data_IF_404779345919
#
_entry.id   IF_404779345919
#
_cell.length_a   1.000
_cell.length_b   1.000
_cell.length_c   1.000
_cell.angle_alpha   90.00
_cell.angle_beta   90.00
_cell.angle_gamma   90.00
#
_symmetry.space_group_name_H-M   'P 1'
#
loop_
_entity.id
_entity.type
_entity.pdbx_description
1 polymer ?
#
# COMPACT_ATOMS: atom_id res chain seq x y z
N UNK A 1 -9.94 7.91 -47.21
CA UNK A 1 -10.78 7.08 -46.42
C UNK A 1 -10.01 5.68 -45.74
N UNK A 2 -9.75 5.22 -47.09
CA UNK A 2 -9.03 3.80 -46.20
C UNK A 2 -7.99 3.69 -44.89
N UNK A 3 -6.77 4.22 -45.47
CA UNK A 3 -6.31 5.17 -44.86
C UNK A 3 -6.25 5.12 -42.97
N UNK A 4 -6.91 5.82 -42.85
CA UNK A 4 -6.99 6.09 -41.16
C UNK A 4 -7.64 5.17 -40.79
N UNK A 5 -8.85 4.23 -41.12
CA UNK A 5 -9.39 3.29 -40.63
C UNK A 5 -8.16 2.07 -39.96
N UNK A 6 -7.05 1.90 -40.91
CA UNK A 6 -6.09 0.84 -40.34
C UNK A 6 -4.87 1.57 -39.14
N UNK A 7 -4.99 2.96 -39.16
CA UNK A 7 -4.01 3.60 -38.12
C UNK A 7 -5.04 3.08 -37.07
N UNK A 8 -6.54 3.79 -36.79
CA UNK A 8 -7.24 3.61 -35.64
C UNK A 8 -7.38 1.63 -34.79
N UNK A 9 -7.02 0.85 -35.62
CA UNK A 9 -7.48 -0.51 -35.37
C UNK A 9 -6.02 -0.99 -34.76
N UNK A 10 -5.20 -0.16 -35.32
CA UNK A 10 -3.43 -0.69 -34.95
C UNK A 10 -3.37 -0.31 -33.40
N UNK A 11 -3.87 0.82 -33.40
CA UNK A 11 -3.63 1.06 -31.88
C UNK A 11 -4.53 0.66 -30.51
N UNK A 12 -5.64 0.15 -30.89
CA UNK A 12 -6.75 -0.17 -30.37
C UNK A 12 -6.06 -2.01 -30.04
N UNK A 13 -5.29 -2.42 -30.94
CA UNK A 13 -4.89 -4.05 -30.58
C UNK A 13 -3.34 -3.84 -29.74
N UNK A 14 -3.00 -2.52 -30.60
CA UNK A 14 -1.72 -2.63 -29.15
C UNK A 14 -2.03 -1.93 -27.59
N UNK A 15 -2.81 -1.43 -27.23
CA UNK A 15 -4.09 -0.93 -26.27
C UNK A 15 -4.39 -2.31 -25.42
N UNK A 16 -4.40 -3.53 -26.28
CA UNK A 16 -5.10 -4.71 -25.92
C UNK A 16 -4.20 -5.51 -25.47
N UNK A 17 -3.03 -5.51 -26.16
CA UNK A 17 -1.84 -6.66 -25.32
C UNK A 17 -1.19 -5.63 -24.38
N UNK A 18 -0.63 -4.77 -24.51
CA UNK A 18 -0.14 -4.37 -23.00
C UNK A 18 -0.99 -4.35 -21.94
N UNK A 19 -2.29 -4.74 -21.78
CA UNK A 19 -3.34 -4.97 -20.95
C UNK A 19 -2.63 -6.48 -19.99
N UNK A 20 -2.61 -7.83 -20.73
CA UNK A 20 -1.98 -8.85 -20.43
C UNK A 20 -0.95 -9.35 -19.99
N UNK A 21 0.10 -8.62 -19.32
CA UNK A 21 1.52 -8.67 -19.64
C UNK A 21 1.65 -8.39 -17.86
N UNK A 22 0.83 -7.82 -16.85
CA UNK A 22 0.96 -7.64 -15.86
C UNK A 22 0.35 -8.66 -14.52
N UNK A 23 0.65 -9.76 -14.84
CA UNK A 23 0.09 -10.41 -13.86
C UNK A 23 1.31 -10.21 -12.66
N UNK A 24 1.54 -9.44 -12.25
CA UNK A 24 2.38 -9.28 -10.96
C UNK A 24 1.44 -9.84 -9.52
N UNK A 25 2.48 -10.48 -9.01
CA UNK A 25 2.02 -10.99 -7.64
C UNK A 25 0.61 -10.15 -7.05
N UNK A 26 -0.38 -10.06 -7.36
CA UNK A 26 -1.43 -9.46 -6.42
C UNK A 26 -1.54 -9.84 -5.71
N UNK A 27 -1.12 -9.25 -4.05
CA UNK A 27 -1.56 -10.15 -2.97
C UNK A 27 -2.71 -10.30 -2.93
N UNK A 28 -3.71 -11.26 -2.47
CA UNK A 28 -5.16 -12.16 -2.61
C UNK A 28 -5.84 -11.47 -1.53
N UNK A 29 -5.16 -10.38 -0.57
CA UNK A 29 -6.13 -9.78 0.11
C UNK A 29 -6.67 -8.41 -0.12
N UNK A 30 -7.88 -8.04 0.24
CA UNK A 30 -8.50 -6.73 -0.21
C UNK A 30 -9.12 -6.31 0.89
N UNK A 31 -9.42 -4.92 1.27
CA UNK A 31 -10.15 -4.18 2.32
C UNK A 31 -11.17 -3.67 1.64
N UNK A 32 -12.48 -4.40 2.05
CA UNK A 32 -13.39 -4.18 1.60
C UNK A 32 -14.63 -3.34 2.38
N UNK A 33 -15.44 -1.98 2.03
CA UNK A 33 -16.00 -1.57 2.30
C UNK A 33 -17.53 -1.77 2.36
N UNK A 34 -18.25 -1.80 3.48
CA UNK A 34 -19.83 -2.54 3.35
C UNK A 34 -20.52 -1.20 3.72
N UNK A 35 -21.37 -0.28 2.82
CA UNK A 35 -22.47 0.20 3.10
C UNK A 35 -23.93 -0.20 3.49
N UNK A 36 -24.43 -0.05 4.29
CA UNK A 36 -25.90 -0.49 4.55
C UNK A 36 -27.01 1.11 4.29
N UNK A 37 -27.75 0.68 3.13
CA UNK A 37 -28.64 1.26 2.34
C UNK A 37 -29.67 0.74 2.34
N UNK A 38 -29.67 -0.72 3.22
CA UNK A 38 -31.35 -1.69 3.52
C UNK A 38 -32.62 -0.93 4.04
N UNK A 39 -32.21 -0.20 4.84
CA UNK A 39 -33.16 0.97 6.16
C UNK A 39 -33.68 -0.39 7.32
N UNK A 40 -32.17 -1.23 7.64
CA UNK A 40 -32.62 -2.17 8.61
C UNK A 40 -31.10 -2.44 9.35
N UNK A 41 -30.65 -3.26 10.22
CA UNK A 41 -29.67 -3.65 10.72
C UNK A 41 -29.37 -5.01 9.90
N UNK A 42 -28.16 -5.19 9.61
CA UNK A 42 -27.14 -6.27 9.32
C UNK A 42 -26.12 -7.11 10.21
N UNK A 43 -26.01 -8.24 9.59
CA UNK A 43 -24.75 -9.09 9.77
C UNK A 43 -24.40 -9.29 8.83
N UNK A 44 -23.09 -9.91 8.76
CA UNK A 44 -21.89 -9.83 8.06
C UNK A 44 -21.03 -11.46 8.22
N UNK A 45 -21.56 -12.21 7.62
CA UNK A 45 -20.82 -14.19 7.88
C UNK A 45 -19.92 -13.97 6.39
N UNK A 46 -18.78 -14.58 6.87
CA UNK A 46 -17.24 -15.24 5.63
C UNK A 46 -18.57 -16.96 5.81
N UNK A 47 -18.55 -17.36 4.45
CA UNK A 47 -18.92 -18.96 4.19
C UNK A 47 -17.38 -19.22 3.92
N UNK A 48 -17.20 -19.92 4.77
CA UNK A 48 -15.83 -20.90 5.15
C UNK A 48 -16.01 -22.28 4.66
N UNK A 49 -15.32 -22.50 3.34
CA UNK A 49 -15.87 -23.04 1.85
C UNK A 49 -14.77 -24.51 2.57
N UNK A 50 -13.95 -24.18 3.34
CA UNK A 50 -12.95 -24.99 3.87
C UNK A 50 -13.75 -26.24 5.17
N UNK A 51 -14.40 -25.42 5.84
CA UNK A 51 -14.99 -26.31 6.84
C UNK A 51 -16.78 -26.45 6.90
N UNK A 52 -16.63 -27.25 5.41
CA UNK A 52 -18.47 -27.05 4.80
C UNK A 52 -19.27 -26.40 5.39
N UNK A 53 -18.89 -25.11 4.57
CA UNK A 53 -19.92 -23.64 4.57
C UNK A 53 -20.17 -23.35 6.08
N UNK A 54 -18.97 -23.25 6.94
CA UNK A 54 -19.55 -23.00 7.98
C UNK A 54 -19.48 -21.13 7.99
N UNK A 55 -20.62 -20.46 8.62
CA UNK A 55 -20.65 -18.98 8.78
C UNK A 55 -20.24 -18.88 10.01
N UNK A 56 -18.82 -17.87 9.69
CA UNK A 56 -17.80 -17.25 10.06
C UNK A 56 -18.54 -15.47 11.04
N UNK A 57 -19.03 -15.21 11.40
CA UNK A 57 -19.47 -13.84 12.16
C UNK A 57 -17.91 -12.80 11.83
N UNK A 58 -18.36 -11.70 10.97
CA UNK A 58 -17.39 -10.87 10.16
C UNK A 58 -17.73 -9.29 11.38
N UNK A 59 -19.16 -9.61 11.94
CA UNK A 59 -19.51 -8.67 12.46
C UNK A 59 -20.68 -8.33 13.73
N UNK A 60 -19.12 -8.47 14.83
CA UNK A 60 -19.95 -8.50 15.93
C UNK A 60 -21.46 -7.86 16.54
N UNK A 61 -21.08 -6.09 16.13
CA UNK A 61 -22.40 -5.52 16.41
C UNK A 61 -23.06 -5.27 15.68
N UNK A 62 -23.20 -6.00 14.42
CA UNK A 62 -23.72 -5.54 13.28
C UNK A 62 -23.72 -4.39 11.99
N UNK A 63 -24.13 -4.13 11.49
CA UNK A 63 -23.72 -3.00 10.31
C UNK A 63 -25.38 -2.42 10.60
N UNK A 64 -25.56 -1.17 10.98
CA UNK A 64 -27.01 -0.56 11.50
C UNK A 64 -26.98 -0.43 9.77
N UNK A 65 -28.30 0.81 9.42
CA UNK A 65 -28.69 1.19 8.31
C UNK A 65 -27.97 2.29 8.28
N UNK A 66 -27.49 3.31 7.09
CA UNK A 66 -26.80 4.40 7.25
C UNK A 66 -25.55 4.29 7.56
N UNK A 67 -25.08 3.21 8.45
CA UNK A 67 -23.91 2.63 8.68
C UNK A 67 -22.82 2.15 7.64
N UNK A 68 -21.29 2.38 7.85
CA UNK A 68 -20.44 1.32 7.21
C UNK A 68 -19.94 0.92 8.35
N UNK A 69 -18.75 -0.29 7.67
CA UNK A 69 -17.91 -1.05 8.51
C UNK A 69 -16.77 -1.75 7.23
N UNK A 70 -15.78 -1.89 7.42
CA UNK A 70 -14.45 -2.22 6.66
C UNK A 70 -14.22 -3.71 6.94
N UNK A 71 -14.19 -4.86 6.16
CA UNK A 71 -13.50 -5.94 6.79
C UNK A 71 -12.43 -6.11 5.22
N UNK A 72 -11.26 -6.78 5.79
CA UNK A 72 -10.15 -7.71 5.48
C UNK A 72 -10.72 -8.58 4.88
N UNK A 73 -10.43 -8.73 3.56
CA UNK A 73 -10.88 -10.47 3.28
C UNK A 73 -10.02 -10.99 1.80
N UNK A 74 -10.10 -11.97 1.82
CA UNK A 74 -9.26 -12.11 0.58
C UNK A 74 -10.41 -12.49 -0.77
N UNK A 75 -9.26 -12.55 -2.46
CA UNK A 75 -10.19 -12.82 -3.31
C UNK A 75 -11.04 -13.55 -3.45
N UNK A 76 -12.19 -14.02 -4.24
CA UNK A 76 -12.92 -15.37 -3.51
C UNK A 76 -13.69 -15.56 -2.39
N UNK A 77 -13.16 -15.26 -1.57
CA UNK A 77 -13.94 -15.20 -0.73
C UNK A 77 -15.67 -14.32 -0.53
N UNK A 78 -15.93 -15.35 -0.05
CA UNK A 78 -18.27 -15.04 0.12
C UNK A 78 -18.63 -14.76 0.62
N UNK A 79 -19.68 -14.20 1.01
CA UNK A 79 -19.95 -13.60 2.03
C UNK A 79 -21.41 -13.50 2.14
N UNK A 80 -22.20 -13.98 3.14
CA UNK A 80 -23.68 -13.96 3.47
C UNK A 80 -24.36 -13.16 4.61
N UNK A 81 -25.02 -12.19 4.13
CA UNK A 81 -25.29 -11.11 4.71
C UNK A 81 -26.81 -11.21 5.56
N UNK A 82 -27.30 -11.24 6.93
CA UNK A 82 -28.36 -11.37 7.56
C UNK A 82 -28.86 -10.41 7.71
N UNK A 83 -30.38 -9.96 7.33
CA UNK A 83 -30.82 -9.07 8.59
C UNK A 83 -31.14 -9.28 9.39
N UNK A 84 -30.74 -8.48 10.64
CA UNK A 84 -31.64 -8.42 11.61
C UNK A 84 -32.43 -8.58 12.34
N UNK A 85 -33.74 -8.72 13.29
CA UNK A 85 -34.87 -8.24 13.74
C UNK A 85 -35.12 -7.53 14.09
N UNK A 86 -36.11 -6.26 13.84
CA UNK A 86 -35.95 -5.24 14.05
C UNK A 86 -36.14 -4.79 15.95
N UNK A 87 -35.62 -4.29 16.67
CA UNK A 87 -35.04 -3.99 17.85
C UNK A 87 -36.58 -3.40 18.38
N UNK A 88 -37.60 -2.96 17.55
CA UNK A 88 -39.05 -2.23 18.00
C UNK A 88 -40.00 -3.49 18.32
N UNK A 89 -40.01 -4.51 17.29
CA UNK A 89 -41.40 -4.84 16.40
C UNK A 89 -40.97 -6.60 16.63
N UNK A 90 -39.45 -6.88 17.00
CA UNK A 90 -39.04 -8.14 17.00
C UNK A 90 -39.15 -9.25 15.49
N UNK A 91 -39.23 -8.68 14.98
CA UNK A 91 -39.96 -9.19 13.52
C UNK A 91 -38.68 -8.57 12.00
N UNK A 92 -38.49 -9.58 11.71
CA UNK A 92 -37.93 -9.10 10.10
C UNK A 92 -38.79 -8.54 8.77
N UNK A 93 -38.48 -8.01 8.11
CA UNK A 93 -39.17 -7.33 7.28
C UNK A 93 -39.03 -8.25 5.85
N UNK A 94 -38.71 -9.57 6.07
CA UNK A 94 -39.44 -10.77 4.74
C UNK A 94 -40.69 -11.49 4.76
N UNK A 95 -40.71 -11.97 3.61
CA UNK A 95 -42.31 -12.79 4.15
C UNK A 95 -42.26 -13.81 5.22
N UNK A 96 -43.58 -13.37 6.37
CA UNK A 96 -43.85 -14.59 7.21
C UNK A 96 -42.55 -14.41 8.09
N UNK A 97 -42.46 -13.24 8.36
CA UNK A 97 -41.03 -12.51 9.41
C UNK A 97 -39.94 -13.46 8.95
N UNK A 98 -39.64 -13.90 8.13
CA UNK A 98 -38.67 -14.14 7.75
C UNK A 98 -37.33 -13.33 7.55
N UNK A 99 -36.24 -13.50 8.05
CA UNK A 99 -34.64 -12.45 7.75
C UNK A 99 -34.59 -12.53 6.31
N UNK A 100 -34.38 -12.11 5.60
CA UNK A 100 -33.61 -11.70 4.36
C UNK A 100 -32.15 -11.71 4.41
N UNK A 101 -31.62 -12.75 3.12
CA UNK A 101 -30.03 -12.77 2.98
C UNK A 101 -29.88 -12.41 1.85
N UNK A 102 -28.48 -11.74 1.55
CA UNK A 102 -28.00 -10.81 0.79
C UNK A 102 -26.80 -11.99 0.71
N UNK A 103 -25.80 -11.70 -0.43
CA UNK A 103 -24.99 -12.66 -0.86
C UNK A 103 -23.90 -11.55 -1.87
N UNK A 104 -22.59 -11.65 -1.47
CA UNK A 104 -21.70 -11.22 -2.40
C UNK A 104 -20.32 -11.83 -2.19
N UNK A 105 -19.60 -11.66 -3.38
CA UNK A 105 -18.31 -12.56 -3.05
C UNK A 105 -16.91 -11.13 -4.05
N UNK A 106 -15.56 -11.17 -2.79
CA UNK A 106 -14.64 -10.21 -2.96
C UNK A 106 -13.81 -10.37 -4.48
N UNK A 107 -13.98 -9.71 -5.02
CA UNK A 107 -13.23 -9.49 -6.22
C UNK A 107 -12.14 -9.42 -6.23
N UNK A 108 -11.63 -9.46 -7.79
CA UNK A 108 -9.83 -9.10 -7.59
C UNK A 108 -9.20 -7.56 -7.72
N UNK A 109 -10.44 -6.88 -7.77
CA UNK A 109 -10.18 -5.41 -7.96
C UNK A 109 -10.28 -4.63 -6.36
N UNK A 110 -9.20 -3.61 -5.99
CA UNK A 110 -8.87 -2.83 -4.85
C UNK A 110 -9.66 -1.88 -4.55
N UNK A 111 -10.06 -1.62 -3.51
CA UNK A 111 -10.93 -0.74 -2.70
C UNK A 111 -12.63 -0.63 -3.01
N UNK A 112 -12.93 -2.22 -2.44
CA UNK A 112 -14.59 -2.62 -2.90
C UNK A 112 -15.28 -1.84 -2.44
N UNK A 113 -16.11 -0.99 -2.34
CA UNK A 113 -17.78 -0.56 -1.90
C UNK A 113 -18.55 -2.01 -2.22
N UNK A 114 -19.24 -2.30 -1.31
CA UNK A 114 -20.24 -3.00 -1.65
C UNK A 114 -21.54 -2.58 -1.01
N UNK A 115 -22.32 -1.86 -1.74
CA UNK A 115 -23.45 -1.10 -1.05
C UNK A 115 -24.90 -1.85 -1.12
N UNK A 116 -25.58 -2.53 -0.19
CA UNK A 116 -26.64 -3.20 0.39
C UNK A 116 -27.55 -2.24 -0.15
N UNK A 117 -28.55 -2.29 -0.94
CA UNK A 117 -29.83 -2.09 -1.03
C UNK A 117 -31.38 -2.47 -0.96
N UNK A 118 -32.06 -2.03 -0.94
CA UNK A 118 -33.67 -2.75 -1.51
C UNK A 118 -33.86 -3.91 -1.10
N UNK A 119 -33.81 -4.56 -0.16
CA UNK A 119 -34.01 -5.54 0.86
C UNK A 119 -33.20 -7.10 0.78
N UNK A 120 -31.76 -6.33 0.52
CA UNK A 120 -30.61 -6.85 0.45
C UNK A 120 -30.33 -7.57 -1.05
N UNK A 121 -30.89 -7.56 -2.24
CA UNK A 121 -31.34 -8.02 -3.60
C UNK A 121 -30.45 -7.22 -4.65
N UNK A 122 -30.30 -6.17 -4.18
CA UNK A 122 -29.39 -4.89 -4.48
C UNK A 122 -27.95 -4.72 -4.25
N UNK A 123 -26.59 -5.71 -4.85
CA UNK A 123 -25.63 -5.20 -4.49
C UNK A 123 -24.78 -4.90 -5.59
N UNK A 124 -24.27 -3.61 -5.19
CA UNK A 124 -23.59 -2.57 -5.97
C UNK A 124 -22.30 -2.60 -6.00
N UNK A 125 -21.42 -3.17 -6.39
CA UNK A 125 -19.81 -3.31 -6.24
C UNK A 125 -19.47 -2.17 -7.10
N UNK A 126 -18.62 -1.14 -6.21
CA UNK A 126 -18.31 -0.18 -6.75
C UNK A 126 -16.71 -0.44 -6.59
N UNK A 127 -15.38 -0.64 -8.07
CA UNK A 127 -14.24 -0.66 -7.38
C UNK A 127 -13.60 0.42 -7.90
N UNK A 128 -12.37 0.64 -7.77
CA UNK A 128 -11.27 1.45 -8.53
C UNK A 128 -11.65 2.06 -9.87
N UNK A 129 -11.47 0.85 -10.64
CA UNK A 129 -11.73 1.12 -12.13
C UNK A 129 -13.31 1.16 -12.82
N UNK A 130 -14.41 0.79 -12.11
CA UNK A 130 -15.82 0.85 -12.39
C UNK A 130 -15.61 2.35 -12.15
N UNK A 131 -15.27 3.15 -10.78
CA UNK A 131 -15.44 4.14 -10.02
C UNK A 131 -14.75 5.18 -10.77
N UNK A 132 -13.64 5.09 -11.64
CA UNK A 132 -12.87 5.99 -13.12
C UNK A 132 -13.37 5.38 -14.16
N UNK A 133 -14.19 3.88 -14.56
CA UNK A 133 -15.27 3.97 -15.85
C UNK A 133 -15.95 5.42 -15.48
N UNK A 134 -16.86 5.47 -14.66
CA UNK A 134 -18.05 6.36 -14.33
C UNK A 134 -17.82 7.41 -14.36
N UNK A 135 -17.06 8.08 -13.78
CA UNK A 135 -16.37 9.58 -13.18
C UNK A 135 -15.47 9.40 -15.14
N UNK A 136 -15.43 8.68 -15.51
CA UNK A 136 -14.77 9.39 -17.00
C UNK A 136 -15.82 9.60 -18.14
N UNK A 137 -16.88 8.54 -18.03
CA UNK A 137 -18.29 8.36 -18.52
C UNK A 137 -18.75 9.70 -18.49
N UNK A 138 -19.24 10.44 -16.87
CA UNK A 138 -19.99 11.20 -16.21
C UNK A 138 -19.25 12.17 -16.89
N UNK A 139 -17.84 12.83 -17.03
CA UNK A 139 -17.37 13.95 -17.82
C UNK A 139 -16.95 13.87 -19.05
N UNK A 140 -17.22 12.56 -19.90
CA UNK A 140 -17.79 12.60 -21.44
C UNK A 140 -19.07 13.24 -21.33
N UNK A 141 -20.45 12.93 -20.71
CA UNK A 141 -21.58 12.85 -20.56
C UNK A 141 -21.86 14.56 -20.81
N UNK A 142 -21.56 15.40 -19.68
CA UNK A 142 -21.21 16.70 -19.44
C UNK A 142 -20.34 17.64 -20.61
N UNK A 143 -18.91 16.56 -21.16
CA UNK A 143 -18.46 17.59 -22.40
C UNK A 143 -19.54 17.34 -23.53
N UNK A 144 -19.95 15.76 -23.71
CA UNK A 144 -20.84 15.80 -25.02
C UNK A 144 -22.22 16.63 -25.03
N UNK A 145 -22.86 16.67 -23.66
CA UNK A 145 -24.11 17.54 -23.84
C UNK A 145 -23.65 19.33 -23.66
N UNK A 146 -22.34 19.98 -23.23
CA UNK A 146 -21.91 20.73 -23.60
C UNK A 146 -21.61 21.46 -24.98
N UNK A 147 -20.92 20.13 -26.11
CA UNK A 147 -20.65 20.31 -26.81
C UNK A 147 -21.74 20.56 -27.58
N UNK A 148 -22.94 19.99 -27.56
CA UNK A 148 -24.32 20.11 -28.35
C UNK A 148 -24.93 21.65 -27.87
N UNK A 149 -24.25 21.76 -27.35
CA UNK A 149 -25.24 23.39 -26.63
C UNK A 149 -24.82 24.13 -27.55
N UNK A 150 -23.15 24.11 -27.91
CA UNK A 150 -22.93 25.30 -29.33
C UNK A 150 -23.43 25.38 -30.58
N UNK A 151 -24.65 25.10 -30.86
CA UNK A 151 -25.68 25.13 -31.68
C UNK A 151 -25.18 24.26 -32.97
N UNK A 152 -26.16 24.81 -34.36
CA UNK A 152 -25.76 24.10 -35.04
C UNK A 152 -24.94 24.71 -36.41
N UNK A 153 -24.66 25.54 -35.99
CA UNK A 153 -23.59 26.53 -36.90
C UNK A 153 -22.37 26.50 -36.62
N UNK A 154 -21.72 25.52 -35.67
CA UNK A 154 -20.20 25.20 -35.46
C UNK A 154 -19.87 24.00 -36.65
N UNK A 155 -18.95 24.30 -37.20
CA UNK A 155 -18.17 23.00 -37.79
C UNK A 155 -17.85 21.90 -36.96
N UNK A 156 -17.96 20.62 -37.41
CA UNK A 156 -17.58 19.47 -36.69
C UNK A 156 -16.45 19.62 -36.19
N UNK A 157 -15.53 20.18 -36.66
CA UNK A 157 -14.10 19.62 -36.31
C UNK A 157 -13.65 20.48 -34.92
N UNK A 158 -14.37 21.68 -34.67
CA UNK A 158 -14.84 22.67 -33.44
C UNK A 158 -15.32 22.09 -32.40
N UNK A 159 -16.23 21.05 -32.97
CA UNK A 159 -17.07 20.40 -31.85
C UNK A 159 -16.27 19.51 -31.26
N UNK A 160 -15.57 18.85 -32.06
CA UNK A 160 -14.64 18.02 -31.54
C UNK A 160 -13.59 18.03 -30.55
N UNK A 161 -13.10 19.38 -31.13
CA UNK A 161 -12.14 20.19 -30.19
C UNK A 161 -12.41 20.74 -29.23
N UNK A 162 -13.82 21.47 -28.71
CA UNK A 162 -14.20 21.61 -27.21
C UNK A 162 -14.78 20.95 -26.61
N UNK A 163 -15.06 19.40 -27.28
CA UNK A 163 -15.02 18.65 -26.01
C UNK A 163 -14.00 18.03 -25.82
N UNK A 164 -12.83 17.82 -26.64
CA UNK A 164 -11.53 17.19 -26.14
C UNK A 164 -10.45 18.09 -24.76
N UNK A 165 -11.11 19.49 -25.23
CA UNK A 165 -10.89 21.00 -24.77
C UNK A 165 -10.88 20.42 -23.40
N UNK A 166 -12.47 20.56 -23.22
CA UNK A 166 -13.69 19.68 -21.87
C UNK A 166 -13.21 18.66 -20.83
N UNK A 167 -12.78 17.24 -21.63
CA UNK A 167 -12.66 15.67 -21.15
C UNK A 167 -10.63 16.52 -20.71
N UNK A 168 -9.86 17.28 -21.40
CA UNK A 168 -8.92 17.50 -20.86
C UNK A 168 -8.65 18.68 -19.53
N UNK A 169 -9.83 19.24 -19.54
CA UNK A 169 -9.63 20.17 -18.34
C UNK A 169 -10.29 19.49 -17.05
N UNK A 170 -11.25 18.28 -17.51
CA UNK A 170 -11.66 17.95 -16.35
C UNK A 170 -11.02 16.89 -15.70
N UNK A 171 -10.26 15.84 -16.63
CA UNK A 171 -9.34 14.94 -16.16
C UNK A 171 -7.78 15.56 -15.41
N UNK A 172 -7.55 16.93 -16.10
CA UNK A 172 -6.44 17.57 -15.49
C UNK A 172 -7.40 18.48 -13.60
N UNK A 173 -8.11 18.58 -13.61
CA UNK A 173 -9.03 18.93 -12.28
C UNK A 173 -8.99 17.95 -11.07
N UNK A 174 -9.48 16.73 -11.95
CA UNK A 174 -9.44 15.41 -11.45
C UNK A 174 -8.09 15.01 -11.04
N UNK A 175 -6.66 15.10 -11.56
CA UNK A 175 -5.60 15.11 -11.08
C UNK A 175 -4.95 15.73 -10.32
N UNK A 176 -5.34 16.94 -9.80
CA UNK A 176 -4.98 18.11 -8.95
C UNK A 176 -5.67 17.65 -7.77
N UNK A 177 -6.79 17.52 -7.78
CA UNK A 177 -7.78 17.51 -6.25
C UNK A 177 -6.88 16.05 -5.69
N UNK A 178 -6.45 14.56 -7.01
CA UNK A 178 -6.00 13.79 -6.06
C UNK A 178 -4.56 13.89 -5.88
N UNK A 179 -4.00 14.93 -6.67
CA UNK A 179 -2.54 15.61 -5.70
C UNK A 179 -2.64 16.67 -4.59
N UNK A 180 -3.83 16.95 -4.63
CA UNK A 180 -3.95 17.70 -2.94
C UNK A 180 -4.33 16.78 -2.21
N UNK A 181 -5.08 15.82 -2.51
CA UNK A 181 -5.19 14.56 -1.62
C UNK A 181 -4.12 13.92 -0.97
N UNK A 182 -3.12 13.49 -1.69
CA UNK A 182 -1.83 12.82 -1.75
C UNK A 182 -1.30 13.88 -0.71
N UNK A 183 -0.70 15.15 -1.33
CA UNK A 183 0.30 16.53 -0.18
C UNK A 183 -0.90 16.21 1.18
N UNK A 184 -2.54 16.08 1.68
CA UNK A 184 -2.82 16.46 1.98
C UNK A 184 -2.51 14.89 3.50
N UNK A 185 -2.59 14.21 2.94
CA UNK A 185 -2.28 12.92 3.53
C UNK A 185 -0.84 12.40 4.27
N UNK A 186 0.48 12.80 3.06
CA UNK A 186 1.69 13.21 3.31
C UNK A 186 1.95 14.37 4.90
N UNK A 187 0.98 15.53 4.76
CA UNK A 187 0.99 16.38 5.74
C UNK A 187 0.89 15.73 7.06
N UNK A 188 -0.10 14.89 6.92
CA UNK A 188 -0.93 13.78 7.77
C UNK A 188 -0.04 13.23 8.53
N UNK A 189 0.10 12.86 7.83
CA UNK A 189 1.74 11.57 8.16
C UNK A 189 3.08 12.16 8.68
N UNK A 190 3.11 13.32 8.02
CA UNK A 190 4.47 14.53 8.87
C UNK A 190 4.31 14.48 10.30
N UNK A 191 3.25 15.33 10.44
CA UNK A 191 2.15 15.97 11.43
C UNK A 191 2.06 14.44 12.45
N UNK A 192 1.77 13.50 12.29
CA UNK A 192 1.34 12.15 13.19
C UNK A 192 3.25 11.58 13.57
N UNK A 193 3.90 11.59 12.22
CA UNK A 193 5.49 11.18 12.56
C UNK A 193 6.15 12.35 13.68
N UNK A 194 6.07 13.56 13.60
CA UNK A 194 6.84 14.49 14.62
C UNK A 194 5.94 14.16 16.29
N UNK A 195 4.87 13.52 16.52
CA UNK A 195 4.37 13.15 17.48
C UNK A 195 4.21 11.98 17.79
N UNK A 196 4.62 11.32 17.25
CA UNK A 196 4.88 9.82 17.32
C UNK A 196 6.29 9.53 18.33
N UNK A 197 7.01 10.30 17.50
CA UNK A 197 8.28 11.24 18.36
C UNK A 197 8.72 11.29 19.41
N UNK A 198 7.92 12.16 19.66
CA UNK A 198 7.98 12.64 20.76
C UNK A 198 7.08 11.70 22.05
N UNK A 199 6.15 10.97 21.57
CA UNK A 199 5.33 10.17 22.21
C UNK A 199 6.39 9.23 22.82
N UNK A 200 7.19 8.38 21.70
CA UNK A 200 7.80 7.19 21.99
C UNK A 200 9.32 7.72 22.74
N UNK A 201 9.83 8.64 22.56
CA UNK A 201 11.22 9.14 23.44
C UNK A 201 10.60 9.74 24.35
N UNK A 202 9.75 9.97 25.20
CA UNK A 202 8.90 10.55 26.15
C UNK A 202 8.94 9.21 27.53
N UNK A 203 8.75 8.22 26.84
CA UNK A 203 8.25 7.18 27.74
C UNK A 203 9.47 6.31 27.58
N UNK A 204 10.54 5.79 28.71
CA UNK A 204 11.36 5.10 29.00
C UNK A 204 11.03 3.72 29.05
N UNK A 205 9.93 3.56 29.33
CA UNK A 205 9.14 2.16 30.13
C UNK A 205 8.32 1.64 29.07
N UNK A 206 8.28 2.65 27.85
CA UNK A 206 7.42 2.07 26.84
C UNK A 206 8.01 0.58 25.66
N UNK A 207 6.89 -0.14 25.91
CA UNK A 207 7.26 -1.98 25.49
C UNK A 207 7.40 -2.03 24.10
N UNK A 208 8.13 -2.61 23.39
CA UNK A 208 8.35 -2.84 22.00
C UNK A 208 7.26 -4.07 21.67
N UNK A 209 6.34 -4.29 20.58
CA UNK A 209 5.40 -5.09 20.33
C UNK A 209 6.15 -6.49 19.98
N UNK A 210 5.00 -7.59 20.53
CA UNK A 210 5.56 -8.51 20.39
C UNK A 210 5.76 -8.97 19.09
N UNK A 211 6.72 -10.23 18.55
CA UNK A 211 7.24 -10.52 17.67
C UNK A 211 5.79 -11.43 17.02
N UNK A 212 5.95 -11.09 15.68
CA UNK A 212 4.67 -12.55 14.98
C UNK A 212 5.45 -13.98 14.70
N UNK A 213 6.72 -13.64 14.46
CA UNK A 213 7.53 -15.21 14.76
C UNK A 213 9.13 -14.93 15.42
N UNK A 214 9.12 -16.15 15.83
CA UNK A 214 10.22 -15.95 16.12
C UNK A 214 11.34 -17.35 15.09
N UNK A 215 12.84 -16.51 14.18
CA UNK A 215 13.15 -17.62 13.55
C UNK A 215 15.00 -17.36 13.97
N UNK A 216 15.86 -18.28 12.96
CA UNK A 216 16.62 -18.04 13.16
C UNK A 216 17.33 -18.22 11.78
N UNK A 217 18.55 -16.97 11.49
CA UNK A 217 19.41 -17.05 10.75
C UNK A 217 20.57 -17.09 10.42
N UNK A 218 21.28 -17.37 9.57
CA UNK A 218 22.84 -18.07 9.13
C UNK A 218 23.52 -17.40 8.32
N UNK A 219 24.39 -16.77 8.54
CA UNK A 219 25.53 -16.64 7.39
C UNK A 219 26.59 -17.72 7.08
N UNK A 220 26.33 -17.94 6.02
CA UNK A 220 27.70 -19.20 5.54
C UNK A 220 27.94 -20.58 6.66
N UNK A 221 26.86 -20.60 7.20
CA UNK A 221 26.49 -21.27 7.82
C UNK A 221 26.98 -21.68 9.18
N UNK A 222 27.73 -20.63 9.77
CA UNK A 222 28.85 -20.23 10.80
C UNK A 222 28.23 -19.95 11.85
N UNK A 223 27.26 -18.68 12.21
CA UNK A 223 26.57 -18.25 12.98
C UNK A 223 25.06 -18.41 12.59
N UNK A 224 24.21 -18.48 13.87
CA UNK A 224 23.53 -18.20 14.08
C UNK A 224 23.02 -17.22 14.66
N UNK A 225 21.92 -16.72 14.02
CA UNK A 225 21.48 -15.15 14.80
C UNK A 225 19.93 -15.76 15.35
N UNK A 226 19.74 -15.09 16.00
CA UNK A 226 17.90 -15.07 16.36
C UNK A 226 17.40 -13.92 15.61
N UNK A 227 16.30 -13.99 14.66
CA UNK A 227 15.67 -13.00 14.19
C UNK A 227 14.09 -13.34 14.33
N UNK A 228 13.70 -12.22 14.69
CA UNK A 228 12.26 -11.58 15.31
C UNK A 228 11.66 -10.91 14.31
N UNK A 229 10.63 -11.68 13.61
CA UNK A 229 9.74 -11.21 12.74
C UNK A 229 8.36 -10.16 13.44
N UNK A 230 8.97 -8.37 13.63
CA UNK A 230 8.05 -7.95 13.67
C UNK A 230 6.96 -7.41 13.25
N UNK A 231 7.21 -6.83 11.45
CA UNK A 231 5.73 -7.10 10.88
C UNK A 231 6.08 -7.90 10.14
N UNK A 232 5.02 -8.87 9.66
CA UNK A 232 4.99 -9.93 8.25
C UNK A 232 3.89 -9.32 7.41
N UNK A 233 3.64 -8.60 5.99
CA UNK A 233 2.99 -7.77 5.39
C UNK A 233 3.25 -8.59 3.77
N UNK A 234 2.53 -7.88 2.85
CA UNK A 234 2.85 -8.83 1.39
C UNK A 234 3.80 -7.49 1.11
N UNK A 235 3.36 -6.49 1.44
CA UNK A 235 4.34 -5.36 0.83
C UNK A 235 5.18 -4.46 1.96
N UNK A 236 5.21 -4.77 2.90
CA UNK A 236 6.40 -4.78 3.81
C UNK A 236 6.34 -5.78 5.00
N UNK A 237 7.54 -5.77 5.65
CA UNK A 237 7.96 -6.76 6.54
C UNK A 237 9.49 -5.78 7.37
N UNK A 238 9.32 -6.04 9.35
CA UNK A 238 10.64 -5.47 9.32
C UNK A 238 10.84 -6.67 10.23
N UNK A 239 11.91 -6.89 10.34
CA UNK A 239 12.78 -7.77 11.14
C UNK A 239 13.71 -7.25 12.08
N UNK A 240 13.95 -7.90 13.72
CA UNK A 240 14.67 -7.74 14.39
C UNK A 240 16.01 -9.00 14.42
N UNK A 241 17.15 -8.63 14.02
CA UNK A 241 18.00 -9.66 14.28
C UNK A 241 18.90 -9.60 15.40
N UNK A 242 19.01 -10.15 16.43
CA UNK A 242 19.81 -10.26 17.44
C UNK A 242 21.30 -10.43 16.78
N UNK A 243 22.29 -10.01 17.31
CA UNK A 243 23.72 -10.31 17.17
C UNK A 243 24.50 -10.44 15.99
N UNK A 244 23.22 -10.09 15.24
CA UNK A 244 23.67 -9.67 13.63
C UNK A 244 25.22 -9.10 13.41
N UNK A 245 25.92 -8.18 14.09
CA UNK A 245 27.18 -7.88 13.75
C UNK A 245 27.85 -7.99 14.85
N UNK A 246 29.00 -8.15 15.09
CA UNK A 246 30.06 -7.81 16.16
C UNK A 246 30.53 -7.14 16.39
N UNK A 247 30.85 -6.57 18.01
CA UNK A 247 31.99 -5.22 18.25
C UNK A 247 32.61 -5.10 17.45
N UNK A 248 33.90 -6.15 17.03
CA UNK A 248 34.46 -5.63 16.39
C UNK A 248 34.50 -5.46 14.98
N UNK A 249 33.30 -5.90 14.23
CA UNK A 249 32.48 -5.50 12.99
C UNK A 249 32.30 -4.30 13.44
N UNK A 250 31.30 -3.72 13.96
CA UNK A 250 31.24 -2.41 14.55
C UNK A 250 32.64 -1.20 14.69
N UNK A 251 33.68 -1.81 15.31
CA UNK A 251 34.67 -0.86 15.70
C UNK A 251 35.30 -0.77 14.10
N UNK A 252 35.40 -1.40 13.59
CA UNK A 252 35.97 -1.66 11.79
C UNK A 252 35.40 -1.30 10.85
N UNK A 253 33.67 -0.99 10.89
CA UNK A 253 33.15 -0.27 10.40
C UNK A 253 33.20 1.36 10.41
N UNK A 254 33.27 1.69 11.86
CA UNK A 254 33.32 3.13 12.09
C UNK A 254 34.27 3.60 12.16
N UNK A 255 35.51 3.18 12.50
CA UNK A 255 37.06 3.43 11.72
C UNK A 255 36.95 3.89 10.56
N UNK A 256 36.43 3.55 9.71
CA UNK A 256 36.53 2.94 8.46
C UNK A 256 35.85 4.20 7.97
N UNK A 257 34.99 4.89 8.41
CA UNK A 257 34.09 6.00 8.09
C UNK A 257 34.41 7.32 8.74
N UNK A 258 35.14 8.00 7.80
CA UNK A 258 34.44 9.44 8.16
C UNK A 258 33.46 10.41 7.99
N UNK A 259 33.40 10.76 9.75
CA UNK A 259 31.90 11.22 9.61
C UNK A 259 32.19 12.67 9.93
N UNK A 260 31.02 13.19 9.65
CA UNK A 260 31.48 14.63 9.10
C UNK A 260 29.86 15.39 9.94
N UNK A 261 29.73 16.86 10.02
CA UNK A 261 28.64 16.94 10.97
C UNK A 261 27.65 17.50 9.57
N UNK A 262 26.91 16.99 9.65
CA UNK A 262 25.47 17.75 8.61
C UNK A 262 24.10 18.31 9.12
N UNK A 263 23.93 19.16 8.58
CA UNK A 263 22.78 19.95 9.11
C UNK A 263 21.45 19.25 8.18
N UNK A 264 20.63 18.96 9.42
CA UNK A 264 19.60 18.25 9.00
C UNK A 264 18.17 19.36 8.59
N UNK A 265 16.97 19.13 6.91
CA UNK A 265 16.45 20.08 7.34
C UNK A 265 15.44 20.94 8.53
N UNK A 266 15.21 20.00 9.69
CA UNK A 266 15.07 20.89 10.91
C UNK A 266 16.21 21.71 11.48
N UNK A 267 17.28 21.76 11.16
CA UNK A 267 17.88 22.69 11.82
C UNK A 267 19.07 22.05 12.79
N UNK A 268 18.95 20.98 12.82
CA UNK A 268 18.87 19.83 14.22
C UNK A 268 20.75 19.38 13.02
N UNK A 269 21.87 18.65 14.07
CA UNK A 269 23.21 18.57 13.65
C UNK A 269 22.78 16.90 13.22
N UNK A 270 23.73 16.12 12.79
CA UNK A 270 24.20 14.33 12.92
C UNK A 270 25.23 14.30 12.09
N UNK A 271 26.05 13.59 13.07
CA UNK A 271 26.96 13.09 12.39
C UNK A 271 26.90 12.42 11.22
N UNK A 272 27.33 12.30 10.07
CA UNK A 272 26.98 11.31 8.94
C UNK A 272 28.15 11.13 8.04
N UNK A 273 28.67 10.14 7.57
CA UNK A 273 29.61 9.66 6.92
C UNK A 273 29.60 8.82 5.71
N UNK A 274 30.46 7.96 4.70
CA UNK A 274 29.90 7.21 3.80
C UNK A 274 31.09 6.79 3.49
N UNK A 275 31.16 5.31 3.20
CA UNK A 275 32.46 4.36 2.44
C UNK A 275 32.17 4.32 1.36
N UNK A 276 32.42 3.98 0.51
CA UNK A 276 32.85 3.32 -0.71
C UNK A 276 32.40 1.73 -0.47
N UNK A 277 31.68 0.55 -0.97
CA UNK A 277 32.04 -0.76 -0.29
C UNK A 277 33.26 -1.42 -1.80
N UNK A 278 34.34 -1.76 -1.61
CA UNK A 278 35.58 -2.08 -1.72
C UNK A 278 34.87 -3.96 -2.21
N UNK A 279 34.24 -4.08 -3.17
CA UNK A 279 33.66 -4.99 -3.44
C UNK A 279 34.85 -6.39 -3.75
N UNK A 280 35.92 -5.60 -4.47
CA UNK A 280 37.05 -6.69 -5.20
C UNK A 280 37.78 -7.69 -3.33
N UNK A 281 37.60 -6.08 -2.43
CA UNK A 281 38.39 -7.23 -1.34
C UNK A 281 37.42 -7.60 -0.39
N UNK A 282 37.09 -9.13 -0.24
CA UNK A 282 36.74 -9.83 0.59
C UNK A 282 36.89 -10.25 1.78
N UNK A 283 37.76 -9.80 2.02
CA UNK A 283 38.91 -9.72 3.44
C UNK A 283 38.55 -8.42 4.11
N UNK A 284 38.19 -7.14 3.37
CA UNK A 284 37.73 -6.00 4.19
C UNK A 284 36.23 -6.10 5.00
N UNK A 285 36.78 -5.29 6.01
CA UNK A 285 35.42 -5.23 7.12
C UNK A 285 34.23 -4.74 6.52
N UNK A 286 34.46 -3.90 5.88
CA UNK A 286 32.80 -3.09 5.18
C UNK A 286 32.61 -3.81 4.13
N UNK A 287 33.37 -4.81 3.33
CA UNK A 287 32.61 -5.86 2.31
C UNK A 287 32.07 -6.86 3.30
N UNK A 288 32.98 -6.98 3.89
CA UNK A 288 32.26 -8.59 4.69
C UNK A 288 30.80 -8.17 5.95
N UNK A 289 30.34 -7.09 5.88
CA UNK A 289 29.78 -6.25 6.80
C UNK A 289 28.22 -6.57 6.00
N UNK A 290 28.57 -5.63 4.64
CA UNK A 290 27.64 -5.56 3.63
C UNK A 290 27.54 -6.79 2.69
N UNK A 291 28.49 -7.59 2.31
CA UNK A 291 27.58 -9.26 2.21
C UNK A 291 26.67 -9.69 2.99
N UNK A 292 26.88 -9.68 4.28
CA UNK A 292 26.12 -10.44 5.25
C UNK A 292 24.61 -9.45 5.41
N UNK A 293 24.55 -8.10 5.47
CA UNK A 293 23.29 -7.25 5.32
C UNK A 293 22.80 -7.26 3.95
N UNK A 294 23.44 -7.63 3.09
CA UNK A 294 22.72 -8.19 1.43
C UNK A 294 22.49 -9.67 1.37
N UNK A 295 23.38 -10.22 1.80
CA UNK A 295 22.22 -11.94 1.83
C UNK A 295 20.96 -12.21 2.82
N UNK A 296 21.39 -11.39 3.91
CA UNK A 296 20.00 -10.99 4.73
C UNK A 296 18.69 -11.13 3.60
N UNK A 297 18.98 -9.95 3.21
CA UNK A 297 18.05 -8.58 2.90
C UNK A 297 17.33 -9.17 1.43
N UNK A 298 18.82 -10.01 0.85
CA UNK A 298 18.16 -10.82 -0.45
C UNK A 298 16.84 -12.36 -0.13
N UNK A 299 17.55 -12.91 0.89
CA UNK A 299 16.69 -13.94 1.45
C UNK A 299 15.61 -13.87 2.00
N UNK A 300 15.26 -12.51 2.57
CA UNK A 300 14.51 -12.44 3.26
C UNK A 300 13.02 -11.61 2.36
N UNK A 301 13.85 -10.60 1.02
CA UNK A 301 12.75 -10.32 0.24
C UNK A 301 11.77 -11.36 -0.38
N UNK A 302 12.23 -12.50 -0.36
CA UNK A 302 11.53 -13.26 -1.29
C UNK A 302 11.94 -12.97 -3.14
N UNK A 303 12.88 -11.93 -2.74
CA UNK A 303 13.18 -10.98 -4.16
C UNK A 303 14.45 -12.32 -4.76
N UNK A 304 13.92 -13.70 -4.75
CA UNK A 304 14.81 -14.67 -5.83
C UNK A 304 14.92 -14.30 -7.15
N UNK A 305 14.52 -13.70 -7.47
CA UNK A 305 13.33 -13.51 -9.16
C UNK A 305 14.48 -11.93 -9.26
N UNK A 306 14.67 -11.16 -8.38
CA UNK A 306 16.06 -10.21 -8.98
C UNK A 306 17.24 -10.43 -8.48
N UNK A 307 18.34 -10.90 -8.82
CA UNK A 307 19.36 -10.70 -8.88
C UNK A 307 19.76 -9.41 -8.86
N UNK A 308 20.17 -8.82 -7.36
CA UNK A 308 20.67 -7.49 -7.20
C UNK A 308 22.14 -8.31 -7.38
N UNK A 309 22.85 -7.02 -8.53
CA UNK A 309 23.99 -7.48 -9.14
C UNK A 309 25.10 -6.54 -7.64
N UNK A 310 26.18 -7.06 -7.63
CA UNK A 310 26.75 -6.04 -6.25
C UNK A 310 26.95 -4.97 -6.45
N UNK A 311 26.59 -4.29 -7.44
CA UNK A 311 26.86 -2.51 -7.66
C UNK A 311 25.18 -2.05 -7.66
N UNK A 312 24.77 -2.78 -7.03
CA UNK A 312 22.91 -2.24 -6.62
C UNK A 312 23.22 -1.64 -5.28
N UNK A 313 24.52 -2.02 -4.05
CA UNK A 313 24.52 -1.26 -3.08
C UNK A 313 25.17 0.13 -3.25
N UNK A 314 24.23 0.86 -2.35
CA UNK A 314 24.48 2.16 -2.37
C UNK A 314 25.67 2.06 -0.86
N UNK A 315 26.37 3.46 -0.72
CA UNK A 315 27.64 3.19 0.20
C UNK A 315 27.11 2.83 1.54
N UNK A 316 27.59 2.16 2.10
CA UNK A 316 27.57 2.35 3.99
C UNK A 316 27.49 3.23 4.59
N UNK A 317 26.80 3.52 5.19
CA UNK A 317 26.58 5.42 5.62
C UNK A 317 26.60 4.58 7.12
N UNK A 318 27.44 5.91 8.14
CA UNK A 318 27.29 5.65 9.64
C UNK A 318 26.74 6.50 9.81
N UNK A 319 25.84 6.76 10.88
CA UNK A 319 25.31 8.07 11.61
C UNK A 319 25.23 8.15 13.10
N UNK A 320 25.71 9.19 13.50
CA UNK A 320 25.84 9.41 15.21
C UNK A 320 25.33 10.00 15.61
N UNK A 321 24.28 9.88 16.78
CA UNK A 321 23.03 10.23 17.35
C UNK A 321 23.87 11.16 18.26
N UNK A 322 23.69 12.19 19.10
CA UNK A 322 24.26 12.88 20.79
C UNK A 322 22.72 13.07 21.42
N UNK A 323 23.22 12.95 22.14
CA UNK A 323 21.46 13.07 23.40
C UNK A 323 21.82 14.60 23.97
N UNK A 324 23.37 14.90 23.99
CA UNK A 324 23.36 16.14 24.10
C UNK A 324 23.10 17.40 23.10
N UNK A 325 23.04 16.95 22.03
CA UNK A 325 22.73 18.01 21.04
C UNK A 325 20.72 17.82 20.42
N UNK A 326 20.18 16.39 21.27
CA UNK A 326 19.10 16.02 21.25
C UNK A 326 18.91 15.38 19.79
N UNK A 327 19.91 14.60 19.08
CA UNK A 327 19.95 14.91 17.28
C UNK A 327 18.61 13.66 17.70
N UNK A 328 18.03 13.16 16.84
CA UNK A 328 17.00 12.70 16.18
C UNK A 328 17.15 12.43 14.81
N UNK A 329 16.43 11.66 13.80
CA UNK A 329 15.29 11.50 12.64
C UNK A 329 14.15 11.89 12.81
N UNK A 330 13.60 12.37 11.81
CA UNK A 330 12.34 12.21 11.73
C UNK A 330 12.01 11.30 11.29
N UNK A 331 10.47 10.73 11.25
CA UNK A 331 9.98 9.66 10.42
C UNK A 331 10.07 10.23 8.81
N UNK A 332 10.84 9.40 8.13
CA UNK A 332 10.56 9.43 6.68
C UNK A 332 10.94 8.05 6.30
N UNK A 333 10.94 8.08 4.93
CA UNK A 333 10.86 6.79 3.91
C UNK A 333 12.36 6.80 3.57
N UNK A 334 13.07 5.73 3.04
CA UNK A 334 14.17 5.63 2.84
C UNK A 334 13.85 5.27 1.08
N UNK A 335 12.93 4.87 0.77
CA UNK A 335 12.14 4.88 -1.06
C UNK A 335 11.07 5.84 -0.86
N UNK A 336 10.29 5.52 -2.47
CA UNK A 336 8.99 6.52 -2.72
C UNK A 336 8.60 5.51 -1.87
N UNK A 337 7.37 6.51 -1.39
CA UNK A 337 6.09 6.48 -0.33
C UNK A 337 4.72 6.79 -0.57
N UNK A 338 4.71 7.76 -1.87
CA UNK A 338 2.96 7.96 -2.58
C UNK A 338 2.46 7.00 -3.06
N UNK A 339 3.07 5.41 -2.82
CA UNK A 339 2.76 4.54 -3.32
C UNK A 339 2.26 4.16 -4.87
N UNK A 340 3.27 5.03 -5.57
CA UNK A 340 3.61 4.79 -7.30
C UNK A 340 4.71 3.19 -7.54
N UNK A 341 4.17 2.75 -8.33
CA UNK A 341 5.01 1.45 -8.63
C UNK A 341 6.56 2.02 -8.42
N UNK A 342 7.44 0.62 -7.94
CA UNK A 342 8.78 0.47 -8.16
C UNK A 342 9.01 1.09 -9.40
N UNK A 343 10.11 1.86 -9.04
CA UNK A 343 10.94 1.98 -10.57
C UNK A 343 12.63 0.95 -10.30
N UNK A 344 12.96 0.87 -11.33
CA UNK A 344 14.40 0.38 -11.28
C UNK A 344 15.52 1.60 -11.12
N UNK A 345 15.68 0.95 -10.24
CA UNK A 345 16.87 1.92 -9.32
C UNK A 345 16.51 2.60 -8.11
N UNK A 346 15.32 2.20 -7.33
CA UNK A 346 15.08 2.73 -6.07
C UNK A 346 15.13 1.55 -5.13
N UNK A 347 15.53 2.47 -3.80
CA UNK A 347 15.30 1.56 -2.76
C UNK A 347 14.59 0.69 -2.77
N UNK A 348 14.81 -0.74 -2.05
CA UNK A 348 14.10 -1.76 -1.95
C UNK A 348 13.81 -2.35 -0.46
N UNK A 349 14.91 -2.34 0.34
CA UNK A 349 15.22 -2.30 1.67
C UNK A 349 16.13 -1.70 2.35
N UNK A 350 16.23 -1.39 3.50
CA UNK A 350 17.21 -1.11 3.74
C UNK A 350 17.34 -1.87 5.34
N UNK A 351 18.74 -1.90 5.99
CA UNK A 351 19.54 -3.22 6.72
C UNK A 351 19.79 -1.92 7.85
N UNK A 352 19.57 -1.69 8.91
CA UNK A 352 20.33 -0.89 10.23
C UNK A 352 21.02 -2.29 11.35
N UNK A 353 22.33 -1.52 11.32
CA UNK A 353 23.17 -2.65 12.21
C UNK A 353 23.42 -1.22 13.24
N UNK A 354 22.44 -1.39 14.80
CA UNK A 354 23.25 -0.73 15.94
C UNK A 354 24.71 -0.88 16.12
N UNK A 355 25.41 -0.08 16.55
CA UNK A 355 26.79 -0.09 16.85
C UNK A 355 26.71 1.17 17.73
N UNK A 356 27.16 0.91 19.10
CA UNK A 356 27.07 1.22 20.71
C UNK A 356 28.03 1.30 21.16
#
# INVERSE_FOLDING_TARGET
>A
MVRVSQCILSVVLFASQLANVVLANRSAARDVRIINEAGFKIELYWINRWENDELVLNSEEGVFHGAETLIKSFVSHEFEIHELPSKKTGKCGGQNDECRKGYFQVREAHNQIVTFKNALAEVDHIDDATRARDKASSVLAECKEHAQSLGADVEPDDVLKQMMTCVGRNINATVDKTKEEYTFQETLRNDLGSKLVDYACLDPNMTHSDPVENTTWSFDGKRQSPVQVMIDRPYASIHYIKRFITDKECDDVTNAIKMERVEGANGLFAMKGGVEIPLDEQENPITKVANKMYSYATQMSNLESLTFPPESFEKMFALEYSSETKDHYDPHCDGACDGSKHKKGNRVASVIAYCE
#
